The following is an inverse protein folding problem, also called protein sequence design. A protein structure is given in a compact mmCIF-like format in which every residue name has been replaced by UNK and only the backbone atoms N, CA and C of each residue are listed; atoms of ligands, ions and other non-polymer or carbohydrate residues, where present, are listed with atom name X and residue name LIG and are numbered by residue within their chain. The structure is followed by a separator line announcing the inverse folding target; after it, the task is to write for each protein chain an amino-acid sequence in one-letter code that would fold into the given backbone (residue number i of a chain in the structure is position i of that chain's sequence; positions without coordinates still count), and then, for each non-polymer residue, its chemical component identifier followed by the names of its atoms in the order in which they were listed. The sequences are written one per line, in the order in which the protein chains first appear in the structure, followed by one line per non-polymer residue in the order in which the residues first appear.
data_IF_783899250859
#
_entry.id   IF_783899250859
#
_cell.length_a   1.000
_cell.length_b   1.000
_cell.length_c   1.000
_cell.angle_alpha   90.00
_cell.angle_beta   90.00
_cell.angle_gamma   90.00
#
_symmetry.space_group_name_H-M   'P 1'
#
loop_
_entity.id
_entity.type
_entity.pdbx_description
1 polymer ?
#
# COMPACT_ATOMS: atom_id res chain seq x y z
N UNK A 1 -13.04 -39.47 52.14
CA UNK A 1 -14.30 -39.91 52.42
C UNK A 1 -14.72 -39.11 51.39
N UNK A 2 -15.46 -40.07 50.67
CA UNK A 2 -16.16 -38.86 49.49
C UNK A 2 -17.10 -38.45 49.09
N UNK A 3 -17.64 -37.37 48.51
CA UNK A 3 -18.53 -36.68 48.28
C UNK A 3 -18.70 -35.39 48.03
N UNK A 4 -18.87 -34.63 46.73
CA UNK A 4 -19.56 -33.72 45.72
C UNK A 4 -19.89 -32.52 46.14
N UNK A 5 -19.36 -31.43 45.44
CA UNK A 5 -20.64 -31.07 44.24
C UNK A 5 -20.35 -29.45 43.78
N UNK A 6 -20.05 -29.47 42.79
CA UNK A 6 -20.12 -27.87 41.77
C UNK A 6 -21.50 -27.20 41.98
N UNK A 7 -21.71 -26.34 41.86
CA UNK A 7 -22.40 -25.22 41.15
C UNK A 7 -21.82 -24.95 40.20
N UNK A 8 -22.20 -24.28 38.79
CA UNK A 8 -22.02 -23.88 37.75
C UNK A 8 -22.92 -22.15 37.98
N UNK A 9 -21.97 -21.08 37.09
CA UNK A 9 -21.86 -19.94 37.27
C UNK A 9 -23.41 -19.41 36.34
N UNK A 10 -24.02 -18.45 37.03
CA UNK A 10 -25.97 -17.81 36.59
C UNK A 10 -25.40 -16.97 36.18
N UNK A 11 -26.59 -17.29 35.30
CA UNK A 11 -26.64 -16.31 33.28
C UNK A 11 -27.59 -15.06 34.21
N UNK A 12 -27.00 -13.98 33.68
CA UNK A 12 -28.02 -12.62 34.56
C UNK A 12 -27.54 -11.17 34.51
N UNK A 13 -27.71 -10.91 33.05
CA UNK A 13 -28.26 -9.30 33.12
C UNK A 13 -27.26 -8.48 32.17
N UNK A 14 -27.54 -7.82 31.17
CA UNK A 14 -27.51 -6.71 30.12
C UNK A 14 -28.60 -6.31 29.91
N UNK A 15 -29.33 -5.07 30.22
CA UNK A 15 -30.30 -4.10 30.16
C UNK A 15 -29.33 -3.19 30.88
N UNK A 16 -29.53 -1.94 29.98
CA UNK A 16 -29.83 -0.14 30.05
C UNK A 16 -28.03 0.19 30.60
N UNK A 17 -27.89 1.10 29.22
CA UNK A 17 -27.23 2.37 29.37
C UNK A 17 -27.33 2.39 27.99
N UNK A 18 -28.54 3.02 27.41
CA UNK A 18 -28.93 4.43 27.22
C UNK A 18 -28.82 5.78 27.67
N UNK A 19 -27.50 6.29 27.64
CA UNK A 19 -27.14 7.69 27.94
C UNK A 19 -28.02 8.84 26.76
N UNK A 20 -28.73 9.35 27.39
CA UNK A 20 -29.56 10.67 26.56
C UNK A 20 -28.42 11.31 26.18
N UNK A 21 -28.07 11.88 25.17
CA UNK A 21 -27.48 13.50 24.84
C UNK A 21 -28.14 14.98 24.90
N UNK A 22 -27.79 15.13 25.97
CA UNK A 22 -28.71 16.76 25.43
C UNK A 22 -29.00 17.29 24.86
N UNK A 23 -29.96 18.24 24.52
CA UNK A 23 -30.55 18.67 23.24
C UNK A 23 -29.63 20.30 23.12
N UNK A 24 -28.52 20.72 23.70
CA UNK A 24 -27.63 21.69 23.72
C UNK A 24 -26.62 21.53 22.69
N UNK A 25 -26.24 20.20 22.68
CA UNK A 25 -25.06 20.32 21.22
C UNK A 25 -25.49 20.13 19.85
N UNK A 26 -26.92 19.65 19.64
CA UNK A 26 -27.73 19.87 18.65
C UNK A 26 -27.66 21.32 18.01
N UNK A 27 -28.04 22.02 18.50
CA UNK A 27 -28.29 23.88 18.39
C UNK A 27 -26.85 24.15 17.88
N UNK A 28 -25.98 23.72 18.71
CA UNK A 28 -24.39 24.25 18.19
C UNK A 28 -23.89 23.95 16.51
N UNK A 29 -24.33 22.66 16.66
CA UNK A 29 -24.17 22.10 15.32
C UNK A 29 -24.29 22.59 13.97
N UNK A 30 -26.06 23.08 14.21
CA UNK A 30 -26.76 23.57 12.79
C UNK A 30 -26.42 25.57 13.34
N UNK A 31 -25.43 25.94 14.25
CA UNK A 31 -25.86 27.16 14.13
C UNK A 31 -24.32 27.67 13.48
N UNK A 32 -23.07 26.21 13.35
CA UNK A 32 -21.80 26.18 12.62
C UNK A 32 -22.04 25.55 10.86
N UNK A 33 -23.45 24.96 10.62
CA UNK A 33 -23.61 25.05 9.41
C UNK A 33 -24.42 25.64 8.91
N UNK A 34 -25.15 27.03 9.26
CA UNK A 34 -25.68 27.60 8.85
C UNK A 34 -24.65 29.14 8.48
N UNK A 35 -23.70 29.09 9.72
CA UNK A 35 -22.70 29.83 9.09
C UNK A 35 -21.58 29.50 8.08
N UNK A 36 -21.28 28.47 8.18
CA UNK A 36 -20.29 27.69 6.60
C UNK A 36 -21.48 28.28 5.53
N UNK A 37 -22.90 27.98 5.30
CA UNK A 37 -23.41 27.83 4.39
C UNK A 37 -23.70 29.85 3.82
N UNK A 38 -23.54 30.81 5.14
CA UNK A 38 -23.23 32.13 4.67
C UNK A 38 -22.12 32.54 4.15
N UNK A 39 -21.20 31.95 4.38
CA UNK A 39 -19.63 32.33 3.84
C UNK A 39 -19.41 31.31 2.59
N UNK A 40 -20.44 30.57 2.07
CA UNK A 40 -20.33 29.78 0.58
C UNK A 40 -21.16 30.67 0.18
N UNK A 41 -21.85 31.43 0.70
CA UNK A 41 -23.05 31.65 -0.76
C UNK A 41 -22.48 33.62 -0.97
N UNK A 42 -21.17 33.75 0.20
CA UNK A 42 -21.02 35.01 0.21
C UNK A 42 -19.57 34.80 -0.58
N UNK A 43 -18.83 34.08 -1.08
CA UNK A 43 -17.98 33.68 -1.25
C UNK A 43 -18.27 33.67 -3.45
N UNK A 44 -19.81 33.46 -4.01
CA UNK A 44 -20.13 33.31 -4.94
C UNK A 44 -20.79 34.55 -6.22
N UNK A 45 -20.00 35.49 -5.57
CA UNK A 45 -20.37 37.05 -5.91
C UNK A 45 -19.30 37.24 -7.07
N UNK A 46 -19.48 36.83 -8.28
CA UNK A 46 -18.38 37.06 -9.22
C UNK A 46 -18.26 38.55 -9.42
N UNK A 47 -16.54 38.95 -9.54
CA UNK A 47 -16.29 39.95 -9.97
C UNK A 47 -17.03 40.51 -11.50
N UNK A 48 -17.37 41.49 -10.95
CA UNK A 48 -17.85 42.13 -12.99
C UNK A 48 -16.67 42.62 -13.93
N UNK A 49 -16.53 42.75 -15.03
CA UNK A 49 -15.38 42.94 -15.63
C UNK A 49 -14.95 44.06 -15.94
N UNK A 50 -13.75 44.56 -15.92
CA UNK A 50 -13.18 45.56 -16.10
C UNK A 50 -12.44 45.96 -17.27
N UNK A 51 -13.03 46.02 -18.34
CA UNK A 51 -12.27 46.89 -19.91
C UNK A 51 -10.59 46.97 -19.80
N UNK A 52 -9.94 46.35 -20.40
CA UNK A 52 -8.38 46.77 -20.75
C UNK A 52 -8.52 48.33 -21.30
N UNK A 53 -7.91 49.43 -20.96
CA UNK A 53 -7.45 50.28 -21.61
C UNK A 53 -6.52 50.37 -22.67
N UNK A 54 -6.62 51.08 -23.95
CA UNK A 54 -6.17 51.18 -25.59
C UNK A 54 -4.77 51.78 -25.27
N UNK A 55 -3.97 50.99 -26.09
CA UNK A 55 -2.52 51.88 -25.82
C UNK A 55 -2.52 51.95 -27.33
N UNK A 56 -2.33 53.09 -27.85
CA UNK A 56 -2.00 53.73 -28.85
C UNK A 56 -0.45 54.65 -28.64
N UNK A 57 0.05 54.71 -28.99
CA UNK A 57 1.19 55.48 -30.09
C UNK A 57 1.64 56.89 -29.34
N UNK A 58 2.77 57.11 -28.27
CA UNK A 58 4.00 58.40 -29.23
C UNK A 58 5.33 58.26 -28.83
N UNK A 59 5.81 58.54 -29.83
CA UNK A 59 7.74 58.34 -29.70
C UNK A 59 8.29 59.72 -29.35
N UNK A 60 8.71 60.01 -28.44
CA UNK A 60 9.84 61.03 -28.70
C UNK A 60 11.18 60.82 -28.14
N UNK A 61 12.09 61.06 -28.74
CA UNK A 61 13.81 61.59 -28.37
C UNK A 61 14.86 61.28 -27.11
N UNK A 62 15.40 60.65 -27.05
CA UNK A 62 16.73 61.28 -26.76
C UNK A 62 17.85 60.75 -27.51
N UNK A 63 18.92 61.28 -28.02
CA UNK A 63 20.09 60.94 -28.10
C UNK A 63 21.26 60.93 -27.48
N UNK A 64 22.58 61.22 -27.90
CA UNK A 64 23.64 60.20 -28.46
C UNK A 64 24.73 59.98 -27.26
N UNK A 65 25.33 58.46 -27.49
CA UNK A 65 26.80 58.36 -27.00
C UNK A 65 27.49 57.17 -27.80
N UNK A 66 28.44 58.04 -28.31
CA UNK A 66 29.36 57.12 -29.77
C UNK A 66 29.86 55.95 -28.82
N UNK A 67 30.80 55.39 -29.84
CA UNK A 67 31.32 54.09 -29.95
C UNK A 67 32.42 53.97 -29.31
N UNK A 68 32.86 52.86 -28.68
CA UNK A 68 34.35 52.51 -28.77
C UNK A 68 34.63 51.36 -29.50
N UNK A 69 35.79 50.71 -30.13
CA UNK A 69 36.01 50.35 -31.51
C UNK A 69 36.27 48.91 -31.26
N UNK A 70 36.25 48.01 -32.23
CA UNK A 70 36.32 46.69 -32.26
C UNK A 70 38.06 46.83 -33.14
N UNK A 71 39.02 45.77 -32.68
CA UNK A 71 39.59 45.10 -34.03
C UNK A 71 38.93 43.34 -34.22
N UNK A 72 38.89 43.42 -36.12
CA UNK A 72 38.88 42.57 -36.69
C UNK A 72 39.64 41.11 -36.68
N UNK A 73 38.86 40.06 -36.97
CA UNK A 73 39.22 38.94 -37.58
C UNK A 73 40.40 38.39 -37.99
N UNK A 74 40.42 36.61 -38.10
CA UNK A 74 40.46 36.31 -39.57
C UNK A 74 39.32 35.08 -40.04
N UNK A 75 39.22 35.11 -41.60
CA UNK A 75 38.06 34.44 -42.03
C UNK A 75 37.88 33.18 -42.04
N UNK A 76 36.52 31.93 -42.15
CA UNK A 76 35.99 30.90 -42.01
C UNK A 76 36.14 30.45 -43.31
N UNK A 77 36.54 28.86 -43.37
CA UNK A 77 36.49 28.39 -44.64
C UNK A 77 35.31 27.97 -44.16
N UNK A 78 34.63 27.75 -45.77
CA UNK A 78 32.68 27.02 -46.04
C UNK A 78 32.55 25.92 -45.58
N UNK A 79 31.86 25.59 -44.76
CA UNK A 79 31.13 24.32 -44.63
C UNK A 79 29.72 23.96 -45.70
N UNK A 80 29.91 22.99 -46.65
CA UNK A 80 29.30 22.45 -47.24
C UNK A 80 27.44 23.00 -46.69
N UNK A 81 26.50 23.13 -47.06
CA UNK A 81 25.24 22.64 -46.97
C UNK A 81 24.78 21.16 -46.86
N UNK A 82 24.69 20.84 -45.59
CA UNK A 82 24.15 19.27 -46.20
C UNK A 82 22.10 19.39 -46.36
N UNK A 83 21.90 18.86 -47.10
CA UNK A 83 20.64 18.49 -47.93
C UNK A 83 20.37 17.19 -47.50
N UNK A 84 19.52 17.94 -45.66
CA UNK A 84 18.34 16.97 -45.35
C UNK A 84 17.30 15.78 -46.57
N UNK A 85 17.29 15.06 -47.76
CA UNK A 85 15.95 14.79 -48.24
C UNK A 85 14.51 14.78 -47.70
N UNK A 86 13.81 15.07 -47.43
CA UNK A 86 12.70 14.84 -47.19
C UNK A 86 12.48 13.31 -47.27
N UNK A 87 12.17 12.67 -45.84
CA UNK A 87 11.43 11.57 -45.75
C UNK A 87 9.78 11.40 -45.94
N UNK A 88 9.41 10.84 -46.60
CA UNK A 88 8.11 10.32 -46.53
C UNK A 88 7.26 9.87 -45.59
N UNK A 89 6.04 10.38 -44.92
CA UNK A 89 5.65 10.08 -43.82
C UNK A 89 4.79 8.52 -44.04
N UNK A 90 5.49 7.14 -43.25
CA UNK A 90 4.65 6.46 -43.25
C UNK A 90 3.26 6.40 -42.53
N UNK A 91 1.95 6.17 -43.09
CA UNK A 91 1.20 6.12 -42.36
C UNK A 91 0.63 5.19 -41.39
N UNK A 92 -0.16 6.11 -40.20
CA UNK A 92 -0.20 5.38 -38.94
C UNK A 92 -2.05 5.25 -39.08
N UNK A 93 -2.13 4.22 -38.34
CA UNK A 93 -3.41 4.12 -38.56
C UNK A 93 -4.21 4.99 -37.45
N UNK A 94 -5.12 5.69 -37.72
CA UNK A 94 -5.94 6.55 -37.60
C UNK A 94 -7.14 5.85 -36.58
N UNK A 95 -6.99 5.79 -34.98
CA UNK A 95 -7.88 5.46 -34.75
C UNK A 95 -8.79 6.72 -33.99
N UNK A 96 -9.93 6.26 -33.60
CA UNK A 96 -11.29 7.33 -33.36
C UNK A 96 -11.00 7.87 -32.14
N UNK A 97 -11.37 9.49 -31.95
CA UNK A 97 -11.38 10.33 -31.15
C UNK A 97 -12.14 9.49 -29.86
N UNK A 98 -11.46 9.61 -28.59
CA UNK A 98 -12.27 8.74 -27.04
C UNK A 98 -13.60 10.35 -27.27
N UNK A 99 -14.67 9.77 -26.92
CA UNK A 99 -16.13 10.87 -26.41
C UNK A 99 -15.87 11.52 -25.10
N UNK A 100 -16.25 13.01 -25.33
CA UNK A 100 -16.30 13.49 -23.76
C UNK A 100 -17.07 13.06 -22.77
N UNK A 101 -16.19 13.12 -22.02
CA UNK A 101 -16.51 12.35 -20.06
C UNK A 101 -17.80 13.20 -20.03
N UNK A 102 -18.01 11.95 -19.11
CA UNK A 102 -18.87 12.50 -17.52
C UNK A 102 -18.10 11.87 -16.53
N UNK A 103 -16.97 12.69 -15.57
CA UNK A 103 -16.80 12.26 -13.98
C UNK A 103 -18.28 12.77 -13.10
N UNK A 104 -18.83 11.54 -12.83
CA UNK A 104 -19.31 11.48 -11.30
C UNK A 104 -19.03 10.24 -10.45
N UNK A 105 -18.65 10.62 -9.50
CA UNK A 105 -18.44 9.54 -8.68
C UNK A 105 -20.00 9.17 -8.10
N UNK A 106 -20.44 8.01 -8.02
CA UNK A 106 -21.22 7.38 -7.70
C UNK A 106 -21.01 6.49 -6.51
N UNK A 107 -21.46 7.05 -5.07
CA UNK A 107 -21.51 6.38 -3.97
C UNK A 107 -22.70 4.76 -4.37
N UNK A 108 -22.37 3.69 -4.09
CA UNK A 108 -23.07 2.87 -4.13
C UNK A 108 -24.25 2.54 -2.97
N UNK A 109 -25.43 3.47 -3.04
CA UNK A 109 -26.22 2.73 -2.10
C UNK A 109 -26.59 1.28 -1.86
N UNK A 110 -26.06 1.33 -0.45
CA UNK A 110 -26.87 -0.92 0.16
C UNK A 110 -27.95 -0.42 -0.08
N UNK A 111 -28.34 -1.30 -0.92
CA UNK A 111 -29.84 -1.21 -0.91
C UNK A 111 -30.02 -2.93 0.05
N UNK A 112 -30.82 -2.89 1.37
CA UNK A 112 -31.02 -4.24 2.11
C UNK A 112 -31.96 -5.11 1.38
N UNK A 113 -31.40 -6.44 1.11
CA UNK A 113 -32.29 -7.30 0.78
C UNK A 113 -33.96 -7.33 1.37
N UNK A 114 -34.70 -7.67 0.15
CA UNK A 114 -36.40 -7.67 1.23
C UNK A 114 -36.43 -8.83 1.63
N UNK A 115 -36.82 -8.65 2.94
CA UNK A 115 -37.85 -9.48 3.71
C UNK A 115 -38.84 -10.63 2.84
N UNK A 116 -38.55 -11.74 3.08
CA UNK A 116 -39.24 -12.99 2.76
C UNK A 116 -40.64 -12.84 3.65
N UNK A 117 -41.92 -12.88 3.21
CA UNK A 117 -43.04 -12.88 3.61
C UNK A 117 -43.06 -14.38 4.07
N UNK A 118 -44.27 -14.75 5.15
CA UNK A 118 -44.68 -16.02 5.97
C UNK A 118 -44.93 -16.36 4.83
N UNK A 119 -44.87 -17.34 4.99
CA UNK A 119 -46.50 -18.53 3.66
C UNK A 119 -46.58 -19.70 4.89
N UNK A 120 -48.06 -19.52 5.01
CA UNK A 120 -48.47 -20.34 6.58
C UNK A 120 -49.00 -21.78 5.50
N UNK A 121 -48.65 -22.64 6.27
CA UNK A 121 -49.17 -24.13 6.19
C UNK A 121 -47.87 -25.25 6.52
N UNK A 122 -48.17 -26.04 7.11
CA UNK A 122 -47.75 -26.96 8.35
C UNK A 122 -48.85 -27.97 8.16
N UNK A 123 -48.95 -29.18 7.23
CA UNK A 123 -49.32 -30.43 7.40
C UNK A 123 -48.33 -31.28 8.19
N UNK A 124 -48.95 -31.91 9.54
CA UNK A 124 -47.99 -32.82 10.18
C UNK A 124 -48.64 -34.67 9.41
N UNK A 125 -47.41 -35.10 8.83
CA UNK A 125 -47.38 -36.52 8.01
C UNK A 125 -46.51 -37.23 9.51
N UNK A 126 -47.08 -38.72 9.81
CA UNK A 126 -46.56 -38.91 10.46
C UNK A 126 -45.16 -39.89 9.97
N UNK A 127 -44.33 -40.02 10.88
CA UNK A 127 -43.31 -41.24 10.87
C UNK A 127 -43.90 -42.59 10.71
N UNK A 128 -43.12 -43.65 10.06
CA UNK A 128 -43.08 -45.12 9.99
C UNK A 128 -42.18 -45.84 11.19
N UNK A 129 -43.48 -46.24 12.05
CA UNK A 129 -42.22 -47.42 13.07
C UNK A 129 -40.83 -48.49 12.66
N UNK A 130 -40.44 -48.58 13.76
CA UNK A 130 -39.17 -49.34 13.72
C UNK A 130 -39.41 -50.72 13.88
N UNK A 131 -39.27 -51.88 13.60
CA UNK A 131 -38.94 -53.12 13.53
C UNK A 131 -39.17 -53.82 14.71
N UNK A 132 -39.74 -55.02 15.06
CA UNK A 132 -39.70 -55.65 16.32
C UNK A 132 -38.13 -56.59 16.14
N UNK A 133 -37.66 -57.06 17.77
CA UNK A 133 -36.47 -57.20 18.31
C UNK A 133 -36.39 -58.52 18.07
N UNK A 134 -35.98 -59.19 17.39
CA UNK A 134 -35.79 -60.66 17.58
C UNK A 134 -34.49 -60.92 18.76
N UNK A 135 -34.94 -61.92 19.65
CA UNK A 135 -34.33 -62.58 20.86
C UNK A 135 -33.02 -63.39 20.16
N UNK A 136 -32.08 -63.10 20.73
CA UNK A 136 -30.77 -64.08 20.56
C UNK A 136 -30.25 -65.19 21.23
N UNK A 137 -30.10 -66.23 21.18
CA UNK A 137 -29.52 -66.80 22.38
C UNK A 137 -28.45 -66.59 23.33
N UNK A 138 -28.23 -67.01 24.67
CA UNK A 138 -27.40 -66.74 25.44
C UNK A 138 -25.95 -68.01 25.09
N UNK A 139 -24.81 -67.54 24.79
CA UNK A 139 -23.97 -67.60 24.71
C UNK A 139 -22.73 -67.55 25.95
N UNK A 140 -22.25 -68.47 26.09
CA UNK A 140 -21.22 -68.03 27.32
C UNK A 140 -19.77 -67.15 27.55
N UNK A 141 -19.66 -67.03 28.68
CA UNK A 141 -18.52 -65.51 28.71
C UNK A 141 -16.94 -65.34 28.02
N UNK A 142 -16.98 -64.77 27.45
CA UNK A 142 -15.88 -64.74 26.27
C UNK A 142 -14.54 -64.14 27.07
N UNK A 143 -13.59 -64.54 27.22
CA UNK A 143 -12.48 -63.88 28.00
C UNK A 143 -12.59 -62.31 27.87
N UNK A 144 -12.29 -61.43 28.49
CA UNK A 144 -11.78 -59.75 28.22
C UNK A 144 -10.98 -59.17 27.15
N UNK A 145 -10.96 -58.65 25.96
CA UNK A 145 -9.81 -58.92 25.85
C UNK A 145 -8.86 -57.21 26.60
N UNK A 146 -7.34 -57.42 27.02
CA UNK A 146 -7.13 -56.65 27.59
C UNK A 146 -6.69 -55.15 26.77
N UNK A 147 -6.88 -54.11 27.32
CA UNK A 147 -7.02 -52.89 26.63
C UNK A 147 -5.84 -52.76 26.42
N UNK A 148 -5.15 -52.96 24.74
CA UNK A 148 -3.89 -52.83 24.43
C UNK A 148 -3.72 -51.29 24.33
N UNK A 149 -2.97 -50.41 25.12
CA UNK A 149 -2.91 -49.11 24.70
C UNK A 149 -2.66 -48.99 23.18
N UNK A 150 -3.72 -48.08 22.26
CA UNK A 150 -2.94 -47.59 20.91
C UNK A 150 -2.23 -46.62 21.85
N UNK A 151 -0.92 -46.80 21.27
CA UNK A 151 -0.04 -45.45 20.90
C UNK A 151 -0.13 -44.20 20.30
N UNK A 152 -0.46 -43.43 21.16
CA UNK A 152 -1.25 -42.07 20.70
C UNK A 152 0.12 -42.11 19.29
N UNK A 153 -0.90 -41.52 18.41
CA UNK A 153 0.08 -41.15 17.09
C UNK A 153 0.97 -39.82 17.73
N UNK A 154 2.31 -40.64 17.49
CA UNK A 154 3.26 -39.87 17.60
C UNK A 154 3.48 -38.60 16.30
N UNK A 155 3.47 -37.63 17.32
CA UNK A 155 3.21 -36.01 16.86
C UNK A 155 4.59 -35.74 15.88
N UNK A 156 4.76 -35.94 14.62
CA UNK A 156 5.64 -35.99 13.75
C UNK A 156 6.32 -34.32 14.36
N UNK A 157 7.64 -34.67 14.94
CA UNK A 157 8.12 -33.80 14.97
C UNK A 157 8.22 -32.31 14.56
N UNK A 158 7.21 -31.50 14.67
CA UNK A 158 7.32 -29.91 13.88
C UNK A 158 8.95 -29.94 13.80
N UNK A 159 9.49 -29.45 12.13
CA UNK A 159 10.17 -29.63 11.71
C UNK A 159 11.28 -28.56 12.22
N UNK A 160 11.84 -28.62 12.91
CA UNK A 160 12.77 -28.00 13.76
C UNK A 160 13.15 -26.75 12.48
N UNK A 161 12.33 -25.27 12.62
CA UNK A 161 12.48 -24.51 12.05
C UNK A 161 13.96 -23.97 11.52
N UNK A 162 14.66 -24.15 10.74
CA UNK A 162 15.85 -24.07 10.48
C UNK A 162 15.95 -22.20 10.34
N UNK A 163 17.34 -21.58 10.50
CA UNK A 163 17.54 -20.40 10.78
C UNK A 163 17.07 -19.68 9.29
N UNK A 164 16.18 -18.74 9.96
CA UNK A 164 16.09 -17.43 9.16
C UNK A 164 16.74 -17.08 7.66
N UNK A 165 16.82 -17.05 6.85
CA UNK A 165 17.28 -16.90 5.49
C UNK A 165 16.56 -15.26 5.29
N UNK A 166 17.73 -14.46 4.61
CA UNK A 166 17.04 -13.24 3.67
C UNK A 166 16.30 -14.04 2.69
N UNK A 167 15.33 -13.64 2.28
CA UNK A 167 14.16 -13.85 1.38
C UNK A 167 13.78 -12.38 0.72
N UNK A 168 12.81 -12.43 -0.11
CA UNK A 168 12.53 -10.82 -0.67
C UNK A 168 10.73 -10.77 0.10
N UNK A 169 10.40 -11.72 0.62
CA UNK A 169 8.93 -12.00 0.54
C UNK A 169 8.99 -11.17 2.13
N UNK A 170 7.86 -10.49 2.33
CA UNK A 170 7.78 -9.96 3.81
C UNK A 170 6.18 -9.45 3.63
N UNK A 171 5.77 -8.64 4.46
CA UNK A 171 4.39 -8.06 5.14
C UNK A 171 4.20 -7.04 5.32
N UNK A 172 2.82 -6.20 4.87
CA UNK A 172 3.03 -4.65 5.61
C UNK A 172 1.94 -4.99 6.60
N UNK A 173 2.19 -4.54 7.69
CA UNK A 173 1.09 -4.49 9.29
C UNK A 173 0.48 -3.05 9.36
N UNK A 174 -0.86 -2.62 8.99
CA UNK A 174 -1.76 -1.68 8.98
C UNK A 174 -2.64 -1.87 10.10
N UNK A 175 -1.67 -2.01 11.42
CA UNK A 175 -1.81 -1.69 12.73
C UNK A 175 -0.87 -1.41 13.60
N UNK A 176 -1.08 -0.60 15.04
CA UNK A 176 -0.22 -0.23 15.64
C UNK A 176 -0.26 -0.69 16.82
N UNK A 177 -1.09 -1.92 16.54
CA UNK A 177 -0.36 -2.68 17.83
C UNK A 177 0.08 -4.32 17.61
N UNK A 178 0.71 -4.90 18.83
CA UNK A 178 1.38 -6.17 18.87
C UNK A 178 0.48 -7.34 18.57
N UNK A 179 -1.06 -7.35 18.08
CA UNK A 179 -1.82 -8.53 17.84
C UNK A 179 -1.29 -9.28 16.56
N UNK A 180 -0.30 -9.09 15.85
CA UNK A 180 0.05 -10.05 14.71
C UNK A 180 1.48 -10.51 14.87
N UNK A 181 2.28 -10.17 16.43
CA UNK A 181 3.23 -10.67 16.63
C UNK A 181 3.23 -12.73 16.51
N UNK A 182 2.50 -13.56 16.69
CA UNK A 182 1.94 -14.54 16.23
C UNK A 182 1.85 -14.97 14.64
N UNK A 183 1.58 -14.14 13.82
CA UNK A 183 1.49 -13.97 12.14
C UNK A 183 2.51 -13.69 11.81
N UNK A 184 3.51 -12.81 12.27
CA UNK A 184 5.39 -12.41 12.06
C UNK A 184 5.71 -13.58 12.56
N UNK A 185 5.62 -14.37 13.98
CA UNK A 185 6.41 -15.37 14.10
C UNK A 185 6.30 -16.78 13.01
N UNK A 186 5.15 -16.85 12.36
CA UNK A 186 4.89 -17.79 11.47
C UNK A 186 5.36 -17.80 9.81
N UNK A 187 5.41 -16.51 9.83
CA UNK A 187 5.87 -15.98 8.03
C UNK A 187 7.25 -15.98 8.18
N UNK A 188 7.97 -15.26 9.20
CA UNK A 188 9.32 -15.57 9.33
C UNK A 188 9.73 -14.15 7.89
N UNK A 189 9.07 -13.07 7.72
CA UNK A 189 8.94 -11.91 7.40
C UNK A 189 10.87 -11.43 7.37
N UNK A 190 11.52 -11.05 5.87
CA UNK A 190 12.14 -10.58 5.89
C UNK A 190 12.31 -9.14 5.35
N UNK A 191 11.33 -8.57 4.94
CA UNK A 191 10.96 -7.26 4.79
C UNK A 191 9.29 -6.95 5.47
N UNK A 192 9.50 -5.85 6.38
CA UNK A 192 8.64 -5.74 6.63
C UNK A 192 7.70 -4.10 6.90
N UNK A 193 6.72 -3.76 6.96
CA UNK A 193 6.36 -2.47 6.80
C UNK A 193 5.43 -2.19 7.70
N UNK A 194 5.39 -1.36 9.07
CA UNK A 194 4.89 -1.08 9.81
C UNK A 194 4.25 0.50 10.15
N UNK A 195 2.66 0.61 10.07
CA UNK A 195 1.92 1.58 9.63
C UNK A 195 1.79 2.24 11.55
N UNK A 196 1.70 3.22 11.81
CA UNK A 196 1.73 3.68 13.35
C UNK A 196 2.13 3.12 13.95
N UNK A 197 3.99 2.70 14.37
CA UNK A 197 4.28 1.59 14.57
C UNK A 197 4.21 2.29 16.80
N UNK A 198 3.59 1.44 17.49
CA UNK A 198 4.05 1.55 18.89
C UNK A 198 5.27 1.12 19.39
N UNK A 199 6.13 1.98 20.29
CA UNK A 199 7.44 1.88 20.02
C UNK A 199 7.93 0.14 21.06
N UNK A 200 7.46 0.12 22.03
CA UNK A 200 7.11 -1.71 22.57
C UNK A 200 6.99 -2.75 21.53
N UNK A 201 5.69 -2.63 20.51
CA UNK A 201 5.69 -3.35 19.76
C UNK A 201 7.05 -3.57 18.62
N UNK A 202 7.22 -2.55 18.06
CA UNK A 202 8.42 -2.57 16.95
C UNK A 202 9.64 -3.21 17.86
N UNK A 203 9.73 -3.02 19.04
CA UNK A 203 11.48 -3.47 19.86
C UNK A 203 10.90 -4.83 19.85
N UNK A 204 9.87 -5.52 20.05
CA UNK A 204 9.55 -7.12 19.95
C UNK A 204 9.93 -7.06 18.64
N UNK A 205 8.80 -6.85 17.82
CA UNK A 205 9.38 -7.25 16.35
C UNK A 205 10.82 -7.28 16.04
N UNK A 206 11.75 -6.39 16.11
CA UNK A 206 12.87 -6.06 16.25
C UNK A 206 13.72 -7.14 16.42
N UNK A 207 13.58 -7.53 17.66
CA UNK A 207 14.27 -8.69 18.47
C UNK A 207 13.83 -10.36 18.28
N UNK A 208 12.61 -10.16 17.61
CA UNK A 208 11.91 -11.52 16.85
C UNK A 208 12.78 -11.49 15.32
N UNK A 209 12.79 -10.43 14.80
CA UNK A 209 13.88 -9.93 13.53
C UNK A 209 15.34 -9.41 13.19
N UNK A 210 16.15 -10.25 13.73
CA UNK A 210 16.98 -8.97 14.18
C UNK A 210 17.70 -8.70 12.82
N UNK A 211 17.75 -9.46 11.91
CA UNK A 211 17.65 -8.82 10.52
C UNK A 211 16.98 -8.36 9.38
N UNK A 212 15.54 -8.58 9.99
CA UNK A 212 14.26 -7.61 8.27
C UNK A 212 14.57 -6.90 8.28
N UNK A 213 14.47 -6.15 7.32
CA UNK A 213 14.53 -4.31 7.27
C UNK A 213 12.81 -4.06 7.11
N UNK A 214 12.76 -2.97 8.28
CA UNK A 214 11.66 -2.21 9.00
C UNK A 214 11.30 -0.93 7.99
N UNK A 215 10.72 -0.88 7.71
CA UNK A 215 9.43 0.37 6.91
C UNK A 215 8.54 1.08 7.72
N UNK A 216 8.90 1.76 8.69
CA UNK A 216 8.17 2.81 9.08
C UNK A 216 7.11 3.45 8.75
N UNK A 217 6.07 3.59 8.47
CA UNK A 217 4.54 4.79 7.79
C UNK A 217 3.96 5.26 8.72
N UNK A 218 3.98 6.85 8.77
CA UNK A 218 3.18 7.13 9.76
C UNK A 218 1.81 7.76 8.88
N UNK A 219 0.21 7.23 9.22
CA UNK A 219 -0.71 7.24 8.42
C UNK A 219 -0.74 9.00 8.30
N UNK A 220 -1.31 9.21 6.89
CA UNK A 220 -1.77 10.71 6.86
C UNK A 220 -3.35 10.59 5.76
N UNK A 221 -4.23 11.21 6.80
CA UNK A 221 -5.14 11.08 6.16
C UNK A 221 -5.72 12.22 4.92
N UNK A 222 -4.67 13.63 5.00
CA UNK A 222 -4.64 14.65 4.23
C UNK A 222 -3.18 14.76 4.06
N UNK A 223 -3.00 14.63 2.10
CA UNK A 223 -1.69 14.80 2.24
C UNK A 223 -1.54 15.41 1.30
N UNK A 224 -1.88 17.15 1.46
CA UNK A 224 -2.08 18.56 0.86
C UNK A 224 -0.37 18.53 0.12
N UNK A 225 -0.44 19.42 -1.10
CA UNK A 225 0.93 19.74 -1.45
C UNK A 225 0.77 21.08 -1.90
N UNK A 226 0.18 22.01 -1.40
CA UNK A 226 -0.08 23.41 -1.05
C UNK A 226 1.24 23.57 -0.64
N UNK A 227 2.36 24.69 -0.77
CA UNK A 227 3.53 24.61 -0.20
C UNK A 227 4.18 23.94 0.24
N UNK A 228 4.94 23.08 -0.92
CA UNK A 228 5.01 21.56 -0.62
C UNK A 228 5.98 21.43 -0.20
N UNK A 229 7.65 22.23 -0.07
CA UNK A 229 8.72 22.20 0.56
C UNK A 229 8.20 22.44 2.23
N UNK A 230 7.54 23.48 2.87
CA UNK A 230 7.07 23.58 3.77
C UNK A 230 6.35 22.32 4.93
N UNK A 231 5.52 22.23 3.70
CA UNK A 231 4.91 20.68 3.91
C UNK A 231 6.03 19.69 4.06
N UNK A 232 6.76 19.18 3.20
CA UNK A 232 7.67 18.35 3.78
C UNK A 232 8.80 18.42 4.97
N UNK A 233 8.89 19.81 5.31
CA UNK A 233 9.83 19.86 6.75
C UNK A 233 8.11 19.36 7.63
N UNK A 234 7.10 19.93 7.40
CA UNK A 234 6.08 19.42 8.94
C UNK A 234 6.18 18.28 8.66
N UNK A 235 5.86 17.76 7.69
CA UNK A 235 5.38 15.71 7.62
C UNK A 235 6.82 15.69 8.25
N UNK A 236 7.83 15.62 7.54
CA UNK A 236 9.13 15.34 8.56
C UNK A 236 9.45 15.18 9.75
N UNK A 237 8.70 16.56 10.39
CA UNK A 237 8.71 16.49 12.18
C UNK A 237 7.95 16.08 12.63
N UNK A 238 6.74 15.21 11.72
CA UNK A 238 5.77 14.96 12.46
C UNK A 238 6.47 13.07 12.57
N UNK A 239 6.75 12.68 11.61
CA UNK A 239 7.52 11.30 11.23
C UNK A 239 8.49 11.36 12.40
N UNK A 240 9.21 12.24 12.60
CA UNK A 240 10.52 12.15 13.77
C UNK A 240 9.85 12.04 14.93
N UNK A 241 9.02 12.43 15.58
CA UNK A 241 8.24 11.87 16.99
C UNK A 241 7.84 10.35 17.03
N UNK A 242 7.90 9.61 15.92
CA UNK A 242 7.50 8.11 16.27
C UNK A 242 8.78 7.48 16.14
N UNK A 243 9.85 8.01 14.90
CA UNK A 243 10.94 7.35 14.42
C UNK A 243 12.13 7.46 15.00
N UNK A 244 12.45 8.96 15.91
CA UNK A 244 13.30 8.74 16.99
C UNK A 244 13.63 8.05 17.57
N UNK A 245 12.23 7.63 18.60
CA UNK A 245 12.36 6.85 19.46
C UNK A 245 12.71 5.23 19.16
N UNK A 246 12.19 5.12 17.61
CA UNK A 246 12.88 3.97 16.73
C UNK A 246 13.83 3.81 15.97
N UNK A 247 14.69 4.51 16.57
CA UNK A 247 15.80 4.52 15.72
C UNK A 247 17.04 3.37 15.97
N UNK A 248 17.48 2.69 15.13
CA UNK A 248 18.18 1.35 14.79
C UNK A 248 17.03 0.17 15.12
N UNK A 249 16.01 0.63 15.38
CA UNK A 249 14.82 -0.33 15.59
C UNK A 249 14.05 -0.38 14.02
N UNK A 250 14.19 0.34 13.56
CA UNK A 250 12.86 1.03 11.98
C UNK A 250 14.28 1.43 10.98
N UNK A 251 13.95 0.75 9.94
CA UNK A 251 15.21 0.70 9.03
C UNK A 251 15.41 2.10 8.25
N UNK A 252 14.12 2.62 7.60
CA UNK A 252 13.37 3.25 7.25
C UNK A 252 11.79 3.96 7.24
N UNK A 253 11.78 5.13 6.62
CA UNK A 253 10.53 6.15 7.08
C UNK A 253 10.09 6.73 6.00
N UNK A 254 8.98 6.41 5.56
CA UNK A 254 8.35 6.67 4.45
C UNK A 254 7.74 7.99 4.88
N UNK A 255 7.33 9.20 3.39
CA UNK A 255 6.02 10.33 3.09
C UNK A 255 5.21 9.88 2.88
N UNK A 256 4.90 10.57 2.06
CA UNK A 256 2.77 10.45 1.64
C UNK A 256 2.41 9.19 1.06
N UNK A 257 1.60 8.56 0.62
CA UNK A 257 1.42 7.51 0.00
C UNK A 257 0.74 7.70 -1.43
N UNK A 258 0.92 7.55 -2.17
CA UNK A 258 -0.19 7.83 -3.58
C UNK A 258 -0.39 8.87 -4.05
N UNK A 259 0.25 10.13 -3.56
CA UNK A 259 -0.49 11.84 -3.45
C UNK A 259 -0.94 11.84 -5.80
N UNK A 260 0.20 10.77 -6.22
CA UNK A 260 0.12 11.71 -7.54
C UNK A 260 -0.78 11.01 -8.42
N UNK A 261 -1.36 11.45 -9.34
CA UNK A 261 -2.14 10.80 -10.45
C UNK A 261 -1.53 10.88 -11.98
N UNK A 262 -1.72 10.11 -12.62
CA UNK A 262 -1.43 9.85 -13.81
C UNK A 262 -1.53 10.91 -15.08
N UNK A 263 0.26 11.74 -15.02
CA UNK A 263 -0.12 13.07 -16.29
C UNK A 263 0.18 14.46 -15.21
N UNK A 264 -0.37 14.17 -13.88
CA UNK A 264 -0.55 15.02 -13.16
C UNK A 264 0.75 15.94 -12.97
N UNK A 265 1.50 16.34 -13.86
CA UNK A 265 3.06 17.07 -13.87
C UNK A 265 2.96 18.45 -12.87
N UNK A 266 2.21 19.66 -12.77
CA UNK A 266 2.20 20.46 -11.69
C UNK A 266 2.43 19.25 -9.88
N UNK A 267 1.31 18.25 -9.67
CA UNK A 267 1.17 17.23 -8.55
C UNK A 267 2.83 16.72 -8.76
N UNK A 268 3.52 16.18 -9.64
CA UNK A 268 4.62 15.61 -9.79
C UNK A 268 5.50 16.85 -9.28
N UNK A 269 5.76 17.89 -9.63
CA UNK A 269 6.74 18.48 -9.42
C UNK A 269 6.68 19.39 -7.59
N UNK A 270 5.58 19.50 -7.56
CA UNK A 270 5.23 19.93 -6.13
C UNK A 270 5.39 18.81 -4.68
N UNK A 271 5.41 17.28 -5.37
CA UNK A 271 5.62 16.35 -4.57
C UNK A 271 6.69 16.39 -4.57
N UNK A 272 7.81 16.32 -5.67
CA UNK A 272 9.11 15.97 -5.31
C UNK A 272 9.74 16.88 -4.72
N UNK A 273 9.18 18.22 -4.54
CA UNK A 273 9.40 19.33 -3.96
C UNK A 273 9.23 19.25 -2.12
N UNK A 274 8.19 18.51 -2.26
CA UNK A 274 7.84 18.51 -0.56
C UNK A 274 8.79 17.04 -0.04
N UNK A 275 9.14 15.91 -1.16
CA UNK A 275 9.89 14.77 -1.14
C UNK A 275 11.45 15.12 -0.61
N UNK A 276 11.78 16.26 -1.40
CA UNK A 276 13.22 16.89 -1.19
C UNK A 276 13.28 16.68 0.16
N UNK A 277 12.32 18.02 0.88
CA UNK A 277 12.54 18.80 1.75
C UNK A 277 12.27 18.20 3.00
N UNK A 278 10.90 17.02 3.01
CA UNK A 278 10.49 15.74 3.63
C UNK A 278 12.24 15.03 4.36
N UNK A 279 13.02 14.34 3.09
CA UNK A 279 14.08 13.80 3.28
C UNK A 279 15.22 14.22 3.79
N UNK A 280 15.83 16.11 3.54
CA UNK A 280 16.70 16.21 3.85
C UNK A 280 16.37 16.67 5.13
N UNK A 281 15.35 17.25 5.61
CA UNK A 281 14.81 17.53 7.15
C UNK A 281 15.09 16.00 7.61
N UNK A 282 14.19 15.18 7.61
CA UNK A 282 14.08 13.85 8.51
C UNK A 282 15.94 13.25 8.33
N UNK A 283 16.56 13.01 7.37
CA UNK A 283 18.10 12.37 7.43
C UNK A 283 18.88 13.17 8.13
N UNK A 284 18.64 14.79 7.44
CA UNK A 284 19.71 15.71 8.02
C UNK A 284 19.80 16.28 9.39
N UNK A 285 18.53 16.40 9.79
CA UNK A 285 17.83 16.61 11.19
C UNK A 285 18.18 15.76 12.00
N UNK A 286 17.33 14.66 12.13
CA UNK A 286 17.10 13.81 12.91
C UNK A 286 18.07 12.53 12.81
N UNK A 287 18.84 12.45 11.96
CA UNK A 287 19.62 11.39 11.55
C UNK A 287 18.59 9.82 11.26
N UNK A 288 17.45 10.32 10.57
CA UNK A 288 16.50 8.55 10.47
C UNK A 288 16.44 8.84 8.85
N UNK A 289 16.95 7.59 8.15
CA UNK A 289 16.74 7.40 6.55
C UNK A 289 15.43 7.58 6.34
N UNK A 290 15.40 8.25 5.10
CA UNK A 290 13.87 8.70 4.55
C UNK A 290 13.90 7.56 3.19
N UNK A 291 12.30 7.55 2.80
CA UNK A 291 12.36 6.51 1.52
C UNK A 291 11.47 7.82 0.78
N UNK A 292 11.78 7.91 -0.87
CA UNK A 292 11.31 8.75 -2.01
C UNK A 292 10.19 7.73 -2.13
N UNK A 293 9.39 8.48 -3.15
CA UNK A 293 8.31 7.49 -3.85
C UNK A 293 6.90 7.38 -3.34
N UNK A 294 6.98 5.52 -3.45
CA UNK A 294 5.58 5.41 -3.00
C UNK A 294 4.62 5.53 -3.38
N UNK A 295 4.67 5.68 -4.92
CA UNK A 295 3.28 5.58 -5.37
C UNK A 295 3.23 4.34 -6.22
N UNK A 296 1.74 4.24 -6.58
CA UNK A 296 0.62 3.24 -7.01
C UNK A 296 1.49 2.80 -8.47
N UNK A 297 1.13 2.13 -9.07
CA UNK A 297 1.74 1.19 -10.59
C UNK A 297 0.48 2.18 -11.27
N UNK A 298 1.23 2.70 -12.32
CA UNK A 298 0.24 3.07 -13.27
C UNK A 298 0.60 4.96 -12.85
N UNK A 299 0.92 5.50 -12.02
CA UNK A 299 0.49 6.72 -11.51
C UNK A 299 1.63 7.71 -11.69
N UNK A 300 2.86 7.28 -12.17
CA UNK A 300 3.90 8.07 -12.78
C UNK A 300 4.54 6.91 -13.94
N UNK A 301 4.62 7.28 -15.01
CA UNK A 301 5.33 6.45 -16.15
C UNK A 301 6.83 6.34 -15.81
N UNK A 302 7.55 4.93 -16.31
CA UNK A 302 9.10 5.02 -15.87
C UNK A 302 10.42 6.13 -16.49
N UNK A 303 9.92 6.72 -17.58
CA UNK A 303 10.43 7.43 -18.18
C UNK A 303 10.14 8.89 -17.13
N UNK A 304 9.51 9.30 -16.47
CA UNK A 304 9.03 10.24 -16.22
C UNK A 304 9.85 10.69 -14.54
N UNK A 305 10.28 9.25 -13.95
CA UNK A 305 10.44 9.01 -12.52
C UNK A 305 11.98 10.34 -12.75
N UNK A 306 12.67 9.84 -14.01
CA UNK A 306 14.19 10.44 -13.94
C UNK A 306 13.51 12.30 -14.39
N UNK A 307 12.40 12.69 -14.65
CA UNK A 307 12.48 13.70 -15.43
C UNK A 307 12.07 14.91 -14.59
N UNK A 308 11.11 13.74 -13.31
CA UNK A 308 10.56 14.89 -12.50
C UNK A 308 10.37 14.49 -11.32
N UNK A 309 11.36 13.39 -10.70
CA UNK A 309 11.36 12.56 -9.12
C UNK A 309 13.16 12.97 -9.26
N UNK A 310 13.82 12.83 -10.19
CA UNK A 310 15.75 12.69 -9.96
C UNK A 310 16.10 13.23 -8.36
N UNK A 311 15.75 14.50 -7.80
CA UNK A 311 15.77 15.08 -6.96
C UNK A 311 15.90 14.36 -5.74
N UNK A 312 14.07 14.25 -5.39
CA UNK A 312 14.14 13.09 -4.21
C UNK A 312 14.09 12.10 -4.16
N UNK A 313 14.60 11.31 -4.98
CA UNK A 313 15.50 9.72 -5.04
C UNK A 313 16.78 10.25 -4.88
N UNK A 314 17.77 10.91 -5.60
CA UNK A 314 18.78 11.29 -5.40
C UNK A 314 19.14 11.62 -3.69
N UNK A 315 18.74 12.15 -3.25
CA UNK A 315 18.77 12.87 -1.83
C UNK A 315 18.36 12.32 -0.82
N UNK A 316 17.42 11.03 -0.44
CA UNK A 316 16.28 9.95 -0.13
C UNK A 316 17.46 8.49 -0.31
N UNK A 317 17.60 8.29 1.42
CA UNK A 317 18.08 6.79 1.27
C UNK A 317 17.74 5.62 0.87
N UNK A 318 16.29 5.83 0.56
CA UNK A 318 15.88 4.30 -0.20
C UNK A 318 14.63 4.74 -1.51
N UNK A 319 14.34 3.92 -2.09
CA UNK A 319 13.29 4.39 -3.08
C UNK A 319 12.21 3.52 -3.27
N UNK A 320 11.06 3.91 -2.60
CA UNK A 320 9.44 3.01 -2.53
C UNK A 320 8.67 2.94 -3.92
N UNK A 321 8.15 1.60 -3.98
CA UNK A 321 7.06 1.50 -5.12
C UNK A 321 6.31 0.92 -4.94
N UNK A 322 4.94 0.79 -5.44
CA UNK A 322 4.10 -0.55 -5.12
C UNK A 322 3.86 -1.43 -6.75
N UNK A 323 3.54 -2.38 -6.28
CA UNK A 323 3.28 -3.55 -7.40
C UNK A 323 1.92 -3.95 -7.07
N UNK A 324 1.04 -4.02 -7.91
CA UNK A 324 -0.14 -4.31 -8.19
C UNK A 324 -0.35 -5.02 -9.71
N UNK A 325 -1.57 -5.63 -10.01
CA UNK A 325 -1.53 -6.21 -10.84
C UNK A 325 -2.88 -5.17 -11.73
N UNK A 326 -2.75 -5.00 -12.91
CA UNK A 326 -4.02 -3.93 -13.84
C UNK A 326 -5.50 -4.48 -12.72
N UNK A 327 -5.96 -3.16 -12.72
CA UNK A 327 -7.64 -3.43 -12.02
C UNK A 327 -8.23 -4.44 -13.32
N UNK A 328 -9.09 -5.38 -12.34
CA UNK A 328 -9.99 -6.35 -13.31
C UNK A 328 -8.84 -7.53 -13.58
N UNK A 329 -7.33 -7.86 -13.09
CA UNK A 329 -6.76 -8.71 -13.23
C UNK A 329 -6.49 -9.45 -12.13
N UNK A 330 -6.91 -11.02 -11.74
CA UNK A 330 -6.84 -12.24 -11.22
C UNK A 330 -5.69 -12.60 -10.78
N UNK A 331 -4.58 -12.60 -11.32
CA UNK A 331 -3.22 -13.08 -11.20
C UNK A 331 -2.21 -11.82 -11.51
N UNK A 332 -1.61 -12.05 -10.55
CA UNK A 332 0.07 -10.78 -10.69
C UNK A 332 0.89 -11.64 -12.00
N UNK A 333 1.07 -12.76 -11.81
CA UNK A 333 2.29 -13.75 -12.78
C UNK A 333 1.77 -13.67 -13.89
N UNK A 334 0.20 -13.78 -14.21
CA UNK A 334 -0.18 -13.42 -15.43
C UNK A 334 0.60 -12.12 -16.53
N UNK A 335 1.16 -12.74 -17.69
CA UNK A 335 1.77 -11.73 -18.71
C UNK A 335 1.44 -9.99 -18.51
N UNK A 336 -0.17 -10.17 -18.52
CA UNK A 336 -0.85 -9.02 -18.89
C UNK A 336 -0.66 -8.26 -17.75
N UNK A 337 -0.13 -8.38 -16.42
CA UNK A 337 0.26 -7.92 -15.13
C UNK A 337 1.65 -7.71 -15.15
N UNK A 338 2.13 -7.99 -15.65
CA UNK A 338 4.05 -8.01 -15.63
C UNK A 338 4.50 -6.53 -15.82
N UNK A 339 3.92 -6.04 -17.13
CA UNK A 339 4.06 -4.61 -16.99
C UNK A 339 3.98 -3.23 -15.73
N UNK A 340 2.52 -3.57 -15.00
CA UNK A 340 2.34 -3.33 -13.68
C UNK A 340 3.42 -3.80 -12.72
N UNK A 341 3.50 -5.18 -12.83
CA UNK A 341 3.63 -5.96 -11.30
C UNK A 341 5.12 -5.48 -11.05
N UNK A 342 5.76 -5.85 -12.42
CA UNK A 342 7.61 -5.92 -12.31
C UNK A 342 7.83 -4.22 -13.32
N UNK A 343 7.05 -3.26 -13.00
CA UNK A 343 7.25 -1.81 -13.35
C UNK A 343 8.64 -1.23 -12.90
N UNK A 344 9.25 -1.58 -11.47
CA UNK A 344 10.60 -0.99 -11.06
C UNK A 344 11.42 -1.54 -11.84
N UNK A 345 11.48 -2.31 -12.59
CA UNK A 345 12.95 -2.52 -13.64
C UNK A 345 12.57 -1.68 -14.31
N UNK A 346 12.05 -1.28 -15.35
CA UNK A 346 11.89 0.56 -16.30
C UNK A 346 11.92 1.11 -15.49
N UNK A 347 11.91 1.69 -14.37
CA UNK A 347 11.70 2.75 -13.51
C UNK A 347 13.64 2.82 -12.92
N UNK A 348 14.14 1.70 -13.00
CA UNK A 348 15.42 1.87 -12.39
C UNK A 348 16.46 1.75 -13.46
N UNK A 349 15.81 1.05 -15.13
CA UNK A 349 16.56 1.54 -16.46
C UNK A 349 16.51 3.23 -16.49
N UNK A 350 15.10 3.43 -16.11
CA UNK A 350 14.75 5.18 -16.70
C UNK A 350 16.16 5.97 -15.92
N UNK A 351 16.15 5.51 -14.38
CA UNK A 351 17.24 5.86 -13.72
C UNK A 351 18.97 5.82 -14.15
N UNK A 352 19.01 4.84 -14.47
CA UNK A 352 20.15 4.24 -14.70
C UNK A 352 20.17 5.32 -16.07
N UNK A 353 19.81 5.13 -17.27
CA UNK A 353 20.19 5.92 -18.27
C UNK A 353 20.38 7.67 -18.20
N UNK A 354 19.33 8.00 -17.46
CA UNK A 354 19.41 9.54 -16.99
C UNK A 354 20.84 9.84 -16.20
N UNK A 355 21.53 8.67 -15.26
CA UNK A 355 22.65 9.09 -14.62
C UNK A 355 22.18 9.57 -13.02
N UNK A 356 20.93 9.38 -12.48
CA UNK A 356 20.19 9.23 -11.42
C UNK A 356 20.37 8.54 -10.16
N UNK A 357 21.50 9.25 -9.41
CA UNK A 357 21.29 8.17 -8.05
C UNK A 357 20.22 7.67 -7.09
N UNK A 358 20.62 6.70 -7.25
CA UNK A 358 19.26 5.72 -6.16
C UNK A 358 19.75 4.75 -5.14
N UNK A 359 18.90 5.28 -3.76
CA UNK A 359 19.26 4.20 -3.09
C UNK A 359 18.27 2.68 -3.48
N UNK A 360 18.63 1.82 -2.77
CA UNK A 360 17.85 0.65 -2.88
C UNK A 360 16.13 0.32 -2.33
N UNK A 361 16.12 -0.52 -3.69
CA UNK A 361 14.40 -0.11 -3.92
C UNK A 361 13.62 -0.89 -2.87
N UNK A 362 12.12 -0.63 -2.18
CA UNK A 362 11.58 -1.49 -1.29
C UNK A 362 10.50 -1.63 -2.64
N UNK A 363 9.77 -2.73 -2.57
CA UNK A 363 8.14 -2.97 -3.11
C UNK A 363 7.35 -2.74 -1.38
N UNK A 364 7.00 -1.68 -1.30
CA UNK A 364 6.51 -1.26 -0.05
C UNK A 364 4.55 -2.06 -0.25
N UNK A 365 4.08 -1.90 -1.17
CA UNK A 365 2.85 -2.74 -1.30
C UNK A 365 2.62 -3.62 -2.47
N UNK A 366 2.07 -4.91 -2.40
CA UNK A 366 1.81 -5.11 -3.29
C UNK A 366 0.66 -6.23 -3.13
N UNK A 367 -0.37 -6.51 -4.44
CA UNK A 367 -1.36 -7.97 -4.73
C UNK A 367 -2.19 -7.00 -5.83
N UNK A 368 -3.22 -7.69 -5.91
CA UNK A 368 -4.59 -7.26 -7.08
C UNK A 368 -4.90 -5.98 -6.75
N UNK A 369 -5.10 -5.22 -7.80
CA UNK A 369 -5.64 -4.26 -7.41
C UNK A 369 -6.69 -3.73 -6.54
N UNK A 370 -7.87 -4.65 -6.92
CA UNK A 370 -9.14 -4.67 -6.23
C UNK A 370 -9.04 -5.89 -4.90
N UNK A 371 -8.18 -6.32 -4.13
CA UNK A 371 -7.71 -7.26 -3.34
C UNK A 371 -7.80 -8.40 -4.18
N UNK A 372 -8.18 -9.62 -2.78
CA UNK A 372 -7.69 -11.13 -3.43
C UNK A 372 -8.88 -11.96 -3.01
N UNK A 373 -9.66 -11.20 -2.14
CA UNK A 373 -10.95 -11.84 -1.11
C UNK A 373 -12.30 -11.85 -2.04
N UNK A 374 -12.87 -12.92 -2.29
CA UNK A 374 -13.91 -12.91 -3.05
C UNK A 374 -13.45 -12.89 -4.87
N UNK A 375 -12.01 -12.68 -4.95
CA UNK A 375 -11.26 -12.69 -6.49
C UNK A 375 -10.69 -14.21 -6.99
N UNK A 376 -9.76 -14.08 -5.89
CA UNK A 376 -8.86 -15.86 -5.93
C UNK A 376 -8.98 -16.65 -4.53
N UNK A 377 -8.72 -17.58 -4.83
CA UNK A 377 -8.89 -18.13 -3.65
C UNK A 377 -7.16 -18.25 -2.90
N UNK A 378 -6.83 -18.60 -1.64
CA UNK A 378 -5.50 -18.31 -1.12
C UNK A 378 -4.43 -19.16 -1.89
N UNK A 379 -4.34 -20.08 -2.82
CA UNK A 379 -3.28 -21.09 -2.84
C UNK A 379 -3.25 -19.88 -4.08
N UNK A 380 -3.94 -19.56 -5.06
CA UNK A 380 -3.39 -18.94 -6.28
C UNK A 380 -2.89 -17.58 -5.67
N UNK A 381 -3.46 -16.61 -4.82
CA UNK A 381 -2.73 -15.48 -4.24
C UNK A 381 -1.42 -15.84 -3.59
N UNK A 382 -1.11 -16.53 -3.08
CA UNK A 382 0.19 -17.03 -2.53
C UNK A 382 0.92 -17.57 -3.48
N UNK A 383 0.57 -18.12 -3.97
CA UNK A 383 1.82 -18.57 -5.28
C UNK A 383 2.05 -17.00 -5.99
N UNK A 384 1.13 -16.47 -6.22
CA UNK A 384 1.30 -14.73 -6.92
C UNK A 384 2.43 -14.00 -6.26
N UNK A 385 2.13 -13.84 -5.06
CA UNK A 385 3.34 -13.26 -3.46
C UNK A 385 4.16 -14.12 -3.56
N UNK A 386 4.78 -14.94 -3.71
CA UNK A 386 6.01 -15.93 -3.66
C UNK A 386 6.77 -15.50 -5.31
N UNK A 387 5.92 -15.89 -6.31
CA UNK A 387 6.48 -15.88 -7.61
C UNK A 387 6.76 -14.23 -7.61
N UNK A 388 6.75 -13.24 -6.82
CA UNK A 388 7.03 -12.25 -6.90
C UNK A 388 8.41 -11.82 -6.17
N UNK A 389 8.21 -12.63 -4.84
CA UNK A 389 9.38 -12.93 -4.29
C UNK A 389 10.45 -13.37 -5.17
N UNK A 390 10.62 -14.22 -5.52
CA UNK A 390 11.19 -15.28 -6.45
C UNK A 390 11.61 -14.08 -8.02
N UNK A 391 10.94 -13.32 -8.47
CA UNK A 391 11.03 -12.63 -9.82
C UNK A 391 12.48 -11.69 -8.84
N UNK A 392 11.91 -11.34 -7.90
CA UNK A 392 13.33 -10.30 -7.33
C UNK A 392 14.11 -10.55 -6.63
N UNK A 393 14.66 -12.18 -6.75
CA UNK A 393 15.67 -12.63 -6.67
C UNK A 393 16.92 -12.04 -7.41
N UNK A 394 16.81 -11.97 -8.75
CA UNK A 394 16.80 -11.47 -9.84
C UNK A 394 17.52 -9.67 -9.92
N UNK A 395 17.00 -9.30 -8.79
CA UNK A 395 17.44 -7.82 -8.75
C UNK A 395 17.90 -7.43 -7.66
N UNK A 396 19.31 -7.30 -7.58
CA UNK A 396 19.80 -6.75 -6.36
C UNK A 396 20.06 -5.87 -5.46
N UNK A 397 19.28 -4.77 -6.20
CA UNK A 397 18.83 -3.29 -6.31
C UNK A 397 18.01 -3.16 -5.53
N UNK A 398 16.95 -4.44 -5.42
CA UNK A 398 15.40 -4.21 -4.26
C UNK A 398 15.74 -4.96 -3.05
N UNK A 399 15.62 -4.62 -1.90
CA UNK A 399 15.64 -5.00 -0.76
C UNK A 399 14.59 -5.93 -0.71
N UNK A 400 13.21 -6.15 -0.65
CA UNK A 400 12.31 -7.16 -0.90
C UNK A 400 10.82 -6.29 -1.37
N UNK A 401 9.86 -7.21 -0.81
CA UNK A 401 8.43 -6.67 -1.00
C UNK A 401 7.58 -6.76 0.07
N UNK A 402 6.56 -6.24 0.25
CA UNK A 402 6.04 -6.14 1.63
C UNK A 402 4.49 -6.48 1.09
N UNK A 403 3.84 -7.68 1.34
CA UNK A 403 2.39 -7.69 1.09
C UNK A 403 1.42 -6.82 1.49
N UNK A 404 0.34 -6.34 1.10
CA UNK A 404 -0.33 -5.16 1.59
C UNK A 404 -1.67 -6.18 2.05
N UNK A 405 -1.83 -6.52 3.69
CA UNK A 405 -1.75 -7.76 3.87
C UNK A 405 -2.48 -7.87 5.11
N UNK A 406 -2.26 -7.18 6.44
CA UNK A 406 -2.36 -7.67 7.66
C UNK A 406 -2.85 -6.01 8.84
N UNK A 407 -4.70 -6.24 8.46
CA UNK A 407 -5.46 -5.39 8.73
C UNK A 407 -6.07 -4.95 10.22
N UNK A 408 -6.18 -4.30 11.06
CA UNK A 408 -6.82 -4.28 12.10
C UNK A 408 -8.31 -3.53 11.95
N UNK A 409 -8.90 -2.88 10.79
CA UNK A 409 -9.64 -1.97 10.43
C UNK A 409 -10.63 -2.73 8.96
N UNK A 410 -11.41 -2.58 8.95
CA UNK A 410 -12.44 -2.84 7.80
C UNK A 410 -12.27 -2.79 6.52
N UNK A 411 -11.51 -1.27 6.08
CA UNK A 411 -11.98 -0.39 4.89
C UNK A 411 -10.74 -1.54 3.68
N UNK A 412 -9.80 -2.22 4.06
CA UNK A 412 -9.09 -2.93 2.91
C UNK A 412 -9.27 -4.50 3.40
N UNK A 413 -10.72 -4.61 3.64
CA UNK A 413 -10.60 -6.18 4.33
C UNK A 413 -10.40 -7.05 2.75
N UNK A 414 -11.06 -6.65 1.77
CA UNK A 414 -10.17 -6.95 0.43
C UNK A 414 -9.36 -7.98 0.60
N UNK A 415 -8.04 -7.59 0.98
CA UNK A 415 -6.77 -7.45 1.16
C UNK A 415 -5.81 -8.46 2.42
N UNK A 416 -7.01 -8.37 3.15
CA UNK A 416 -6.36 -8.87 4.55
C UNK A 416 -6.33 -10.51 4.67
N UNK A 417 -4.82 -10.85 5.10
CA UNK A 417 -4.53 -12.29 4.61
C UNK A 417 -4.88 -13.15 5.92
N UNK A 418 -5.08 -12.37 7.13
CA UNK A 418 -5.59 -13.17 8.62
C UNK A 418 -6.09 -14.20 8.48
N UNK A 419 -5.72 -15.35 9.34
CA UNK A 419 -6.41 -16.63 9.26
C UNK A 419 -6.75 -17.24 8.43
N UNK A 420 -5.65 -17.03 7.04
CA UNK A 420 -5.76 -17.76 5.68
C UNK A 420 -4.37 -18.85 5.99
N UNK A 421 -4.39 -19.90 4.71
CA UNK A 421 -3.34 -20.92 4.39
C UNK A 421 -1.91 -20.32 4.22
N UNK A 422 -2.38 -18.71 3.64
CA UNK A 422 -1.32 -17.72 2.77
C UNK A 422 0.35 -17.79 4.09
N UNK A 423 -0.64 -17.73 5.29
CA UNK A 423 0.44 -17.52 6.49
C UNK A 423 1.49 -18.64 6.58
N UNK A 424 1.27 -19.72 6.66
CA UNK A 424 1.94 -20.80 6.43
C UNK A 424 2.55 -20.56 5.48
N UNK A 425 2.31 -20.64 4.57
CA UNK A 425 3.27 -20.68 3.06
C UNK A 425 4.08 -19.92 2.82
N UNK A 426 3.99 -18.73 3.40
CA UNK A 426 4.51 -17.58 3.47
C UNK A 426 5.70 -18.18 4.14
N UNK A 427 5.88 -18.72 5.43
CA UNK A 427 6.37 -19.19 6.48
C UNK A 427 7.44 -20.31 5.99
N UNK A 428 6.74 -21.38 5.46
CA UNK A 428 7.32 -22.15 5.12
C UNK A 428 8.69 -21.64 3.51
N UNK A 429 8.05 -20.64 2.84
CA UNK A 429 9.04 -20.25 1.85
C UNK A 429 10.42 -19.92 2.08
N UNK A 430 9.44 -19.03 3.01
CA UNK A 430 10.61 -18.09 4.25
C UNK A 430 11.76 -18.58 4.97
N UNK A 431 11.50 -20.31 5.35
CA UNK A 431 12.00 -20.85 5.75
C UNK A 431 12.91 -22.13 4.41
N UNK A 432 12.51 -22.44 3.57
CA UNK A 432 12.87 -23.43 2.58
C UNK A 432 14.37 -22.93 1.78
N UNK A 433 14.34 -21.56 1.42
CA UNK A 433 15.05 -21.32 0.42
C UNK A 433 16.79 -21.03 0.89
N UNK A 434 17.92 -21.60 0.31
CA UNK A 434 19.13 -21.40 0.67
C UNK A 434 19.46 -20.64 1.09
N UNK A 435 20.45 -20.11 1.52
CA UNK A 435 21.14 -18.85 1.57
C UNK A 435 21.70 -18.22 0.41
N UNK A 436 21.06 -16.95 -0.15
CA UNK A 436 21.72 -16.09 -1.15
C UNK A 436 22.84 -15.78 -0.83
N UNK A 437 23.89 -16.20 -1.15
CA UNK A 437 25.38 -15.65 -0.76
C UNK A 437 25.32 -14.30 -0.83
N UNK A 438 25.36 -13.53 -0.38
CA UNK A 438 25.35 -12.39 -0.60
C UNK A 438 27.25 -12.21 -1.32
N UNK A 439 26.89 -11.80 -2.30
CA UNK A 439 28.42 -11.04 -3.34
C UNK A 439 28.51 -9.61 -2.88
#
# INVERSE_FOLDING_TARGET
MVVDDEPAPREGGYELMRRRVPALELSLVAALIALAALLYVRGQVAPSPVSPPDLTTTAEQAGPITPSARPTSPPGVPIPPIILAPLAPTPHPVWPPPAPGVGQTYLPQVSAPPSKALVPGMRLTPLPGSPPVALVEATQPTPTPQNTTTPAPTREPTPTRGPMRATKLGIGLYDSGGAYLPELEQMRPSVILLMDPKQDFAESVRKMFPKAFIVGRVFATNQPLDNPTQRGVEFADRVAREAVPLKGIVDAWMGYNEVTGHKDFPNYRAYNAFQVAFAQRLQGTYGIPAMAGNDGPGAVEPDEYATYFAEAISVSKYFGVHAYAPKGETAMRSPSSHDLVLRHRRIKQSLDRAGVKHGPFVITEAGLWDGWRGVVNEDQMAEDYIWLAEQLNADDYVIGVTVFGLFARDRWAGFNITGTSMIDRFGAYNSAQAPLAVR
#
